data_IF_214466148860
#
_entry.id   IF_214466148860
#
_cell.length_a   1.000
_cell.length_b   1.000
_cell.length_c   1.000
_cell.angle_alpha   90.00
_cell.angle_beta   90.00
_cell.angle_gamma   90.00
#
_symmetry.space_group_name_H-M   'P 1'
#
loop_
_entity.id
_entity.type
_entity.pdbx_description
1 polymer ?
#
# COMPACT_ATOMS: atom_id res chain seq x y z
N UNK A 1 20.96 -16.41 -9.06
CA UNK A 1 21.57 -15.04 -9.41
C UNK A 1 20.15 -14.59 -9.94
N UNK A 2 19.35 -13.85 -9.67
CA UNK A 2 17.64 -13.77 -10.43
C UNK A 2 17.87 -11.90 -9.67
N UNK A 3 18.62 -11.51 -8.74
CA UNK A 3 17.77 -10.40 -7.69
C UNK A 3 18.64 -9.12 -8.51
N UNK A 4 18.76 -8.59 -9.47
CA UNK A 4 19.23 -7.20 -10.02
C UNK A 4 19.35 -6.68 -10.95
N UNK A 5 17.87 -6.60 -12.04
CA UNK A 5 17.89 -6.11 -13.27
C UNK A 5 16.69 -5.45 -13.55
N UNK A 6 16.00 -5.14 -12.33
CA UNK A 6 14.45 -4.50 -12.82
C UNK A 6 14.33 -3.27 -11.64
N UNK A 7 15.98 -2.61 -11.58
CA UNK A 7 15.25 -1.01 -10.78
C UNK A 7 15.53 0.06 -11.63
N UNK A 8 14.09 -0.62 -12.06
CA UNK A 8 13.84 0.96 -12.72
C UNK A 8 12.67 1.44 -12.69
N UNK A 9 12.62 2.01 -11.48
CA UNK A 9 10.96 2.82 -10.71
C UNK A 9 10.99 2.90 -9.17
N UNK A 10 11.08 4.53 -9.40
CA UNK A 10 10.56 5.11 -8.17
C UNK A 10 11.64 4.40 -6.45
N UNK A 11 11.11 3.35 -6.48
CA UNK A 11 11.45 2.64 -4.38
C UNK A 11 13.00 1.75 -4.83
N UNK A 12 13.71 2.06 -3.85
CA UNK A 12 14.58 1.29 -2.95
C UNK A 12 14.62 0.46 -1.92
N UNK A 13 14.57 -0.67 -1.49
CA UNK A 13 14.55 -1.15 -0.37
C UNK A 13 14.95 0.33 1.21
N UNK A 14 16.25 0.59 0.81
CA UNK A 14 16.54 1.82 1.53
C UNK A 14 15.76 3.23 1.38
N UNK A 15 15.09 3.57 0.57
CA UNK A 15 14.14 4.70 0.37
C UNK A 15 13.08 4.27 1.01
N UNK A 16 12.43 2.94 1.07
CA UNK A 16 10.75 2.43 1.97
C UNK A 16 11.08 2.30 2.87
N UNK A 17 12.32 2.07 3.83
CA UNK A 17 12.79 2.17 5.02
C UNK A 17 12.97 3.61 5.80
N UNK A 18 13.53 4.94 4.93
CA UNK A 18 13.80 6.08 4.68
C UNK A 18 12.39 6.42 5.20
N UNK A 19 11.47 6.02 4.01
CA UNK A 19 9.99 6.59 4.20
C UNK A 19 9.26 5.85 5.42
N UNK A 20 9.44 4.68 5.81
CA UNK A 20 8.55 4.46 7.13
C UNK A 20 9.47 5.34 8.49
N UNK A 21 10.71 5.75 8.51
CA UNK A 21 11.01 6.27 9.77
C UNK A 21 10.70 7.49 9.20
N UNK A 22 10.47 8.34 8.59
CA UNK A 22 9.42 9.31 8.37
C UNK A 22 8.24 9.30 8.86
N UNK A 23 7.17 8.79 8.20
CA UNK A 23 6.06 8.29 9.04
C UNK A 23 5.95 7.82 10.36
N UNK A 24 6.89 7.10 11.27
CA UNK A 24 7.61 6.95 12.46
C UNK A 24 7.44 8.37 13.26
N UNK A 25 8.59 9.09 13.03
CA UNK A 25 8.42 10.52 13.16
C UNK A 25 7.63 11.66 13.20
N UNK A 26 6.57 11.01 11.73
CA UNK A 26 5.56 12.50 12.06
C UNK A 26 4.88 11.72 13.33
N UNK A 27 4.26 10.31 13.06
CA UNK A 27 3.72 9.68 14.36
C UNK A 27 3.74 9.62 15.59
N UNK A 28 4.88 9.63 16.18
CA UNK A 28 5.66 10.36 17.15
C UNK A 28 5.17 12.27 17.31
N UNK A 29 5.06 13.15 16.26
CA UNK A 29 4.91 14.34 16.88
C UNK A 29 3.25 14.82 16.71
N UNK A 30 2.57 13.47 16.12
CA UNK A 30 0.90 13.74 15.65
C UNK A 30 0.61 12.51 15.55
N UNK A 31 0.31 12.01 16.76
CA UNK A 31 -0.22 10.30 17.30
C UNK A 31 -1.70 9.97 16.48
N UNK A 32 -2.59 11.17 15.54
CA UNK A 32 -3.82 10.92 15.21
C UNK A 32 -3.63 11.56 13.49
N UNK A 33 -2.19 11.43 13.37
CA UNK A 33 -1.93 11.38 12.01
C UNK A 33 -1.88 10.56 10.99
N UNK A 34 -3.96 10.29 10.39
CA UNK A 34 -3.85 9.15 9.73
C UNK A 34 -2.93 8.56 8.54
N UNK A 35 -2.82 9.90 7.69
CA UNK A 35 -2.16 9.57 6.40
C UNK A 35 -0.89 8.95 6.09
N UNK A 36 0.16 9.19 7.59
CA UNK A 36 1.36 8.98 7.64
C UNK A 36 1.03 7.22 8.31
N UNK A 37 0.15 6.90 9.21
CA UNK A 37 -0.06 5.61 9.22
C UNK A 37 -0.65 4.61 8.46
N UNK A 38 -0.91 5.16 7.19
CA UNK A 38 -1.28 4.75 5.38
C UNK A 38 -0.05 4.65 4.64
N UNK A 39 1.18 5.42 4.93
CA UNK A 39 1.64 5.61 3.92
C UNK A 39 2.79 4.66 4.51
N UNK A 40 3.03 4.70 5.92
CA UNK A 40 3.80 3.44 6.79
C UNK A 40 3.43 2.12 6.28
N UNK A 41 2.33 2.01 6.05
CA UNK A 41 1.40 0.25 6.31
C UNK A 41 1.16 0.00 4.41
N UNK A 42 1.75 0.88 3.71
CA UNK A 42 2.12 1.19 1.65
C UNK A 42 3.39 0.60 1.95
N UNK A 43 4.40 1.85 2.51
CA UNK A 43 5.38 1.02 2.17
C UNK A 43 6.27 -0.29 2.57
N UNK A 44 5.55 -0.86 3.85
CA UNK A 44 5.78 -1.82 4.37
C UNK A 44 5.38 -3.30 3.61
N UNK A 45 4.02 -2.99 2.86
CA UNK A 45 3.70 -3.86 1.87
C UNK A 45 4.54 -4.06 0.90
N UNK A 46 4.55 -2.95 0.19
CA UNK A 46 5.79 -2.93 -1.40
C UNK A 46 6.92 -3.72 -0.97
N UNK A 47 8.10 -3.59 0.82
CA UNK A 47 9.06 -4.12 0.65
C UNK A 47 8.71 -5.38 1.18
N UNK A 48 6.99 -5.89 1.55
CA UNK A 48 7.10 -6.91 1.68
C UNK A 48 7.37 -7.74 -0.11
N UNK A 49 6.39 -7.38 -0.33
CA UNK A 49 6.22 -7.94 -2.09
C UNK A 49 6.87 -7.64 -2.65
N UNK A 50 8.25 -6.61 -3.31
CA UNK A 50 8.92 -6.60 -3.81
C UNK A 50 10.07 -7.30 -3.70
N UNK A 51 10.72 -7.18 -2.09
CA UNK A 51 11.94 -7.45 -2.03
C UNK A 51 12.05 -8.61 -0.77
N UNK A 52 10.90 -8.81 -0.03
CA UNK A 52 11.84 -9.55 1.20
C UNK A 52 10.84 -10.74 1.37
N UNK A 53 9.43 -10.75 0.86
CA UNK A 53 8.41 -11.90 1.59
C UNK A 53 8.48 -12.13 2.65
N UNK A 54 9.18 -11.22 3.62
CA UNK A 54 9.22 -11.58 4.97
C UNK A 54 7.11 -10.89 5.62
N UNK A 55 6.54 -12.09 5.89
CA UNK A 55 5.31 -11.92 6.64
C UNK A 55 5.01 -11.08 7.85
N UNK A 56 6.14 -10.67 8.62
CA UNK A 56 5.98 -9.78 9.85
C UNK A 56 5.95 -8.63 9.59
N UNK A 57 6.51 -7.92 8.16
CA UNK A 57 6.15 -6.52 7.63
C UNK A 57 4.64 -6.54 6.86
N UNK A 58 4.01 -7.63 6.51
CA UNK A 58 2.33 -8.08 6.63
C UNK A 58 1.71 -7.94 7.70
N UNK A 59 2.01 -7.79 8.79
CA UNK A 59 1.84 -7.92 10.16
C UNK A 59 1.85 -6.55 10.84
N UNK A 60 2.54 -5.91 10.52
CA UNK A 60 2.71 -4.55 10.90
C UNK A 60 1.78 -3.95 10.09
N UNK A 61 2.51 -3.76 8.43
CA UNK A 61 1.54 -2.96 7.92
C UNK A 61 -0.19 -3.35 8.30
N UNK A 62 -0.87 -4.66 8.93
CA UNK A 62 -2.22 -4.45 9.49
C UNK A 62 -2.10 -3.73 10.75
N UNK A 63 -1.02 -3.66 11.50
CA UNK A 63 -1.60 -2.53 12.60
C UNK A 63 -1.10 -1.24 12.62
N UNK A 64 -0.66 -0.87 11.06
CA UNK A 64 -0.78 0.98 10.62
C UNK A 64 -1.63 0.75 9.55
N UNK A 65 -2.18 0.26 9.48
CA UNK A 65 -3.94 -0.18 8.58
C UNK A 65 -5.04 0.09 9.45
N UNK A 66 -4.91 -0.52 10.46
CA UNK A 66 -5.77 -0.65 11.22
C UNK A 66 -6.07 0.73 12.29
N UNK A 67 -4.79 1.31 12.67
CA UNK A 67 -4.66 2.66 13.25
C UNK A 67 -5.12 4.11 11.88
N UNK A 68 -4.80 3.73 10.65
CA UNK A 68 -5.37 4.95 10.09
C UNK A 68 -7.36 4.63 9.63
N UNK A 69 -7.52 3.72 9.66
CA UNK A 69 -8.79 3.29 9.63
C UNK A 69 -9.83 3.66 10.50
N UNK A 70 -8.99 3.31 11.91
CA UNK A 70 -9.54 4.22 13.50
C UNK A 70 -9.77 5.70 13.37
N UNK A 71 -8.91 5.93 12.34
CA UNK A 71 -8.27 8.10 12.42
C UNK A 71 -8.84 7.95 11.52
N UNK A 72 -9.10 8.13 10.39
CA UNK A 72 -9.92 8.37 8.88
C UNK A 72 -10.12 7.58 8.05
N UNK A 73 -11.37 6.66 7.94
CA UNK A 73 -11.79 5.65 7.59
C UNK A 73 -12.15 6.01 6.13
N UNK A 74 -12.08 7.31 5.81
CA UNK A 74 -12.84 8.06 4.54
C UNK A 74 -11.59 8.81 3.50
N UNK A 75 -10.31 8.35 4.21
CA UNK A 75 -8.97 9.13 3.47
C UNK A 75 -8.48 8.72 2.01
N UNK A 76 -8.55 9.04 1.49
CA UNK A 76 -7.57 8.43 0.25
C UNK A 76 -6.84 7.32 -0.25
N UNK A 77 -5.74 8.20 0.97
CA UNK A 77 -4.68 7.29 1.32
C UNK A 77 -4.69 6.13 2.43
N UNK A 78 -5.92 5.72 3.42
CA UNK A 78 -6.41 4.92 4.08
C UNK A 78 -6.85 3.70 3.17
N UNK A 79 -7.48 3.83 2.17
CA UNK A 79 -8.28 3.61 1.34
C UNK A 79 -7.23 2.73 0.52
N UNK A 80 -6.50 3.59 -0.12
CA UNK A 80 -5.57 2.73 -1.30
C UNK A 80 -4.57 1.68 -0.30
N UNK A 81 -3.94 2.40 1.21
CA UNK A 81 -3.69 1.17 1.92
C UNK A 81 -4.25 0.13 2.27
N UNK A 82 -5.73 0.13 2.18
CA UNK A 82 -6.31 -1.05 2.20
C UNK A 82 -6.71 -2.03 1.40
N UNK A 83 -6.60 -1.01 0.09
CA UNK A 83 -6.41 -1.95 -1.25
C UNK A 83 -5.11 -2.68 -1.32
N UNK A 84 -3.91 -1.81 -1.34
CA UNK A 84 -2.56 -2.69 -0.96
C UNK A 84 -2.76 -3.82 0.07
N UNK A 85 -3.12 -3.60 1.33
CA UNK A 85 -3.18 -4.96 1.86
C UNK A 85 -4.04 -6.15 1.74
N UNK A 86 -5.17 -5.78 0.84
CA UNK A 86 -6.07 -6.66 0.50
C UNK A 86 -4.83 -7.52 -0.55
N UNK A 87 -4.84 -6.77 -1.94
CA UNK A 87 -3.58 -7.27 -2.85
C UNK A 87 -2.51 -8.01 -2.27
N UNK A 88 -1.58 -7.32 -1.85
CA UNK A 88 -0.37 -8.44 -1.68
C UNK A 88 -0.35 -8.87 -0.35
N UNK A 89 -1.01 -8.56 1.05
CA UNK A 89 -1.29 -8.94 1.70
C UNK A 89 -1.87 -10.17 2.07
N UNK A 90 -3.82 -10.51 1.41
CA UNK A 90 -4.23 -11.36 1.73
C UNK A 90 -4.64 -11.92 -0.02
N UNK A 91 -3.86 -11.30 -1.10
CA UNK A 91 -4.16 -11.60 -2.61
C UNK A 91 -6.01 -11.94 -2.18
N UNK A 92 -6.46 -11.16 -1.68
CA UNK A 92 -8.19 -10.52 -2.16
C UNK A 92 -8.26 -9.16 -2.85
N UNK A 93 -8.23 -9.69 -4.65
CA UNK A 93 -8.06 -9.19 -5.40
C UNK A 93 -9.83 -8.18 -5.96
N UNK A 94 -10.64 -9.08 -5.15
CA UNK A 94 -12.00 -8.18 -5.05
C UNK A 94 -12.14 -7.25 -3.84
N UNK A 95 -11.32 -7.52 -3.00
CA UNK A 95 -11.99 -6.35 -1.90
C UNK A 95 -10.60 -5.58 -2.04
N UNK A 96 -9.48 -5.89 -2.91
CA UNK A 96 -8.75 -4.61 -3.48
C UNK A 96 -9.17 -3.69 -4.09
N UNK A 97 -9.83 -4.16 -4.97
CA UNK A 97 -10.39 -3.18 -6.44
C UNK A 97 -11.40 -2.61 -5.52
N UNK A 98 -12.46 -3.18 -4.74
CA UNK A 98 -13.52 -2.06 -3.94
C UNK A 98 -12.92 -1.31 -3.77
N UNK A 99 -11.93 -1.19 -2.54
CA UNK A 99 -10.90 0.22 -1.75
C UNK A 99 -10.14 0.95 -2.97
N UNK A 100 -9.55 0.60 -4.11
CA UNK A 100 -8.97 1.28 -4.74
C UNK A 100 -10.42 2.41 -5.49
N UNK A 101 -11.71 1.58 -5.57
CA UNK A 101 -12.56 2.14 -6.72
C UNK A 101 -13.32 3.28 -5.28
N UNK A 102 -13.43 3.42 -3.94
CA UNK A 102 -13.39 4.07 -2.69
C UNK A 102 -13.14 5.51 -3.00
N UNK A 103 -11.28 4.93 -2.98
CA UNK A 103 -10.47 5.90 -2.83
C UNK A 103 -10.56 7.03 -4.04
N UNK A 104 -10.79 6.54 -5.09
CA UNK A 104 -11.13 7.47 -6.48
C UNK A 104 -11.79 7.94 -6.84
N UNK A 105 -13.63 7.87 -6.22
CA UNK A 105 -14.54 8.14 -5.86
C UNK A 105 -14.41 9.65 -4.46
N UNK A 106 -13.28 9.31 -3.32
CA UNK A 106 -12.91 10.47 -2.34
C UNK A 106 -11.83 11.51 -3.40
N UNK A 107 -11.27 10.92 -4.16
CA UNK A 107 -10.22 12.32 -4.85
C UNK A 107 -9.95 11.12 -6.18
N UNK A 108 -10.89 11.78 -7.11
CA UNK A 108 -10.42 11.27 -8.45
C UNK A 108 -9.74 11.86 -9.55
N UNK A 109 -8.66 12.17 -8.47
CA UNK A 109 -7.24 12.74 -8.79
C UNK A 109 -6.05 12.06 -8.89
N UNK A 110 -6.35 11.48 -7.80
CA UNK A 110 -5.24 10.83 -7.06
C UNK A 110 -4.32 9.44 -7.89
N UNK A 111 -3.71 10.36 -8.07
CA UNK A 111 -2.61 9.28 -8.89
C UNK A 111 -2.15 8.08 -8.31
N UNK A 112 -1.90 7.74 -7.25
CA UNK A 112 -1.73 6.73 -6.70
C UNK A 112 -3.13 5.60 -6.53
N UNK A 113 -4.22 6.17 -6.19
CA UNK A 113 -5.53 5.46 -6.90
C UNK A 113 -5.45 5.14 -8.41
N UNK A 114 -4.86 5.83 -9.17
CA UNK A 114 -5.33 5.38 -10.28
C UNK A 114 -3.73 4.45 -11.07
N UNK A 115 -2.78 4.32 -9.89
CA UNK A 115 -1.82 3.50 -9.98
C UNK A 115 -2.22 2.01 -9.52
N UNK A 116 -2.92 1.99 -8.65
CA UNK A 116 -3.33 0.77 -8.19
C UNK A 116 -4.52 0.38 -9.11
N UNK A 117 -5.20 1.41 -9.68
CA UNK A 117 -6.26 0.51 -10.74
C UNK A 117 -5.56 0.17 -11.76
N UNK A 118 -4.49 0.83 -12.82
CA UNK A 118 -3.64 0.12 -13.13
C UNK A 118 -2.76 -1.27 -12.58
N UNK A 119 -2.62 -1.47 -11.50
CA UNK A 119 -2.34 -2.67 -11.12
C UNK A 119 -3.24 -4.06 -10.89
N UNK A 120 -5.00 -3.63 -10.52
CA UNK A 120 -5.87 -4.82 -10.78
C UNK A 120 -6.15 -5.14 -12.20
N UNK A 121 -6.04 -4.10 -13.42
CA UNK A 121 -6.62 -4.58 -14.57
C UNK A 121 -5.53 -5.15 -15.24
N UNK A 122 -4.09 -4.90 -14.70
CA UNK A 122 -3.37 -6.32 -15.20
C UNK A 122 -3.70 -8.02 -14.65
N UNK A 123 -3.87 -7.82 -13.17
CA UNK A 123 -4.16 -9.18 -12.71
C UNK A 123 -5.31 -9.76 -13.71
N UNK A 124 -6.38 -8.87 -13.48
CA UNK A 124 -7.32 -9.74 -14.23
C UNK A 124 -7.21 -9.78 -15.73
N UNK A 125 -6.41 -9.14 -16.78
CA UNK A 125 -5.93 -10.13 -17.82
C UNK A 125 -5.38 -11.07 -17.78
N UNK A 126 -4.26 -10.62 -17.14
CA UNK A 126 -3.43 -12.56 -16.74
C UNK A 126 -4.66 -13.45 -16.44
N UNK A 127 -5.79 -13.74 -15.55
CA UNK A 127 -6.47 -14.44 -14.96
C UNK A 127 -7.36 -15.10 -16.29
N UNK A 128 -8.00 -14.00 -17.46
CA UNK A 128 -8.67 -14.28 -18.27
C UNK A 128 -8.17 -15.34 -19.78
N UNK A 129 -6.56 -15.32 -19.54
CA UNK A 129 -6.20 -16.16 -21.10
C UNK A 129 -6.08 -17.79 -20.31
N UNK A 130 -6.48 -18.52 -19.21
CA UNK A 130 -6.65 -20.07 -18.88
C UNK A 130 -7.70 -20.10 -19.09
#
# INVERSE_FOLDING_TARGET
MRAKLLATGGDSVDALNAAIKNYDDAIEIDSDFAAAYAGKAYAQLVIYWLFTHNHDLVLQAEQALQRAITLAPNLAETLIAEGYYQYYGLLDYNKAKTAFERALVIEPGNVEAWGARALWQGAWAGLMQH
#
